data_IF_377601309839
#
_entry.id   IF_377601309839
#
_cell.length_a   1.000
_cell.length_b   1.000
_cell.length_c   1.000
_cell.angle_alpha   90.00
_cell.angle_beta   90.00
_cell.angle_gamma   90.00
#
_symmetry.space_group_name_H-M   'P 1'
#
loop_
_entity.id
_entity.type
_entity.pdbx_description
1 polymer ?
#
# COMPACT_ATOMS: atom_id res chain seq x y z
N UNK A 1 18.23 -25.85 -27.00
CA UNK A 1 17.84 -25.98 -25.95
C UNK A 1 16.00 -25.65 -25.65
N UNK A 2 15.57 -26.92 -25.16
CA UNK A 2 13.81 -26.59 -25.49
C UNK A 2 13.60 -25.88 -23.93
N UNK A 3 12.85 -25.19 -24.35
CA UNK A 3 11.85 -23.98 -23.33
C UNK A 3 10.90 -25.10 -22.36
N UNK A 4 10.39 -25.52 -21.71
CA UNK A 4 9.56 -26.33 -20.85
C UNK A 4 8.63 -25.95 -19.67
N UNK A 5 7.19 -25.40 -20.04
CA UNK A 5 6.13 -24.79 -19.11
C UNK A 5 6.22 -25.90 -17.98
N UNK A 6 5.95 -25.41 -16.90
CA UNK A 6 5.77 -26.47 -15.49
C UNK A 6 4.64 -25.93 -15.06
N UNK A 7 3.53 -26.66 -14.36
CA UNK A 7 2.22 -26.19 -13.67
C UNK A 7 2.73 -26.21 -12.66
N UNK A 8 2.08 -24.77 -11.77
CA UNK A 8 1.84 -24.57 -10.92
C UNK A 8 0.49 -24.50 -10.12
N UNK A 9 0.26 -25.83 -9.30
CA UNK A 9 -1.18 -25.61 -8.78
C UNK A 9 -1.59 -25.31 -7.71
N UNK A 10 -0.42 -24.36 -6.78
CA UNK A 10 -0.81 -23.94 -5.73
C UNK A 10 -0.65 -22.29 -4.96
N UNK A 11 -1.85 -21.66 -5.04
CA UNK A 11 -1.36 -20.21 -4.89
C UNK A 11 -0.56 -20.19 -4.08
N UNK A 12 -0.30 -20.55 -3.20
CA UNK A 12 0.70 -20.25 -1.82
C UNK A 12 2.39 -20.66 -2.80
N UNK A 13 2.35 -21.71 -3.22
CA UNK A 13 3.88 -22.08 -3.89
C UNK A 13 3.89 -20.70 -4.76
N UNK A 14 3.15 -20.23 -5.79
CA UNK A 14 3.24 -19.31 -6.39
C UNK A 14 3.66 -17.47 -6.10
N UNK A 15 2.87 -17.79 -4.21
CA UNK A 15 2.84 -16.35 -4.05
C UNK A 15 4.72 -16.47 -3.39
N UNK A 16 4.98 -17.45 -2.87
CA UNK A 16 6.58 -17.62 -2.27
C UNK A 16 7.10 -17.72 -3.30
N UNK A 17 6.90 -18.00 -5.11
CA UNK A 17 8.01 -17.45 -5.90
C UNK A 17 7.79 -15.77 -6.09
N UNK A 18 6.60 -15.25 -6.42
CA UNK A 18 6.75 -13.99 -6.90
C UNK A 18 7.43 -13.30 -5.64
N UNK A 19 6.95 -13.21 -4.56
CA UNK A 19 7.63 -12.59 -3.28
C UNK A 19 9.25 -12.58 -3.61
N UNK A 20 10.06 -13.77 -4.09
CA UNK A 20 11.21 -13.72 -4.37
C UNK A 20 12.03 -12.67 -5.27
N UNK A 21 10.81 -12.69 -6.11
CA UNK A 21 10.76 -12.35 -7.76
C UNK A 21 10.27 -10.77 -7.81
N UNK A 22 9.79 -10.42 -6.74
CA UNK A 22 8.83 -8.84 -6.69
C UNK A 22 9.51 -7.78 -7.42
N UNK A 23 10.61 -7.60 -7.27
CA UNK A 23 11.36 -6.52 -8.08
C UNK A 23 11.46 -6.67 -9.79
N UNK A 24 10.89 -7.89 -10.28
CA UNK A 24 11.04 -7.95 -11.84
C UNK A 24 9.39 -7.21 -12.11
N UNK A 25 8.17 -7.27 -10.89
CA UNK A 25 7.04 -6.57 -10.95
C UNK A 25 7.49 -4.62 -11.11
N UNK A 26 7.95 -4.47 -9.95
CA UNK A 26 8.58 -2.63 -9.33
C UNK A 26 9.55 -3.52 -8.31
N UNK A 27 10.86 -2.50 -8.86
CA UNK A 27 12.04 -2.41 -8.22
C UNK A 27 11.61 -2.46 -6.94
N UNK A 28 11.34 -1.48 -6.13
CA UNK A 28 10.38 -0.55 -4.64
C UNK A 28 9.73 -1.43 -4.13
N UNK A 29 9.08 -2.73 -4.70
CA UNK A 29 7.84 -3.30 -3.80
C UNK A 29 8.31 -3.85 -3.26
N UNK A 30 7.69 -3.62 -1.79
CA UNK A 30 8.51 -4.58 -0.38
C UNK A 30 6.76 -5.12 0.10
N UNK A 31 7.27 -6.52 0.52
CA UNK A 31 6.38 -6.93 0.96
C UNK A 31 6.01 -6.78 2.63
N UNK A 32 4.92 -6.63 2.81
CA UNK A 32 4.13 -6.20 4.18
C UNK A 32 3.88 -7.70 5.27
N UNK A 33 3.00 -8.45 4.53
CA UNK A 33 2.05 -9.62 4.63
C UNK A 33 1.57 -10.55 3.44
N UNK A 34 0.81 -11.38 4.25
CA UNK A 34 0.22 -12.61 2.75
C UNK A 34 -0.51 -13.46 3.54
N UNK A 35 -1.62 -13.74 2.45
CA UNK A 35 -2.67 -14.58 3.00
C UNK A 35 -3.43 -14.21 3.77
N UNK A 36 -3.74 -13.04 4.33
CA UNK A 36 -4.84 -12.61 5.40
C UNK A 36 -6.26 -12.66 4.46
N UNK A 37 -7.34 -13.53 5.47
CA UNK A 37 -8.91 -13.98 5.03
C UNK A 37 -9.36 -12.27 4.92
N UNK A 38 -10.34 -11.81 4.19
CA UNK A 38 -11.16 -11.02 4.06
C UNK A 38 -12.60 -11.13 4.44
N UNK A 39 -13.00 -11.99 3.99
CA UNK A 39 -14.26 -13.10 3.91
C UNK A 39 -13.96 -14.36 3.54
N UNK A 40 -15.34 -15.27 3.14
CA UNK A 40 -15.27 -16.57 3.23
C UNK A 40 -14.78 -16.88 1.88
N UNK A 41 -15.00 -16.34 1.06
CA UNK A 41 -14.75 -15.86 -0.88
C UNK A 41 -13.52 -15.10 -1.02
N UNK A 42 -13.19 -14.41 -0.43
CA UNK A 42 -11.58 -13.74 -0.97
C UNK A 42 -10.66 -13.47 0.34
N UNK A 43 -9.32 -13.91 -0.46
CA UNK A 43 -7.88 -13.69 0.61
C UNK A 43 -7.22 -12.79 -0.33
N UNK A 44 -6.17 -11.79 0.42
CA UNK A 44 -5.73 -10.97 0.61
C UNK A 44 -4.07 -11.71 0.44
N UNK A 45 -3.71 -12.07 -1.28
CA UNK A 45 -2.71 -13.03 -1.07
C UNK A 45 -1.29 -12.06 -0.80
N UNK A 46 -0.96 -10.76 -1.20
CA UNK A 46 0.23 -10.19 -1.00
C UNK A 46 -0.14 -8.78 -0.79
N UNK A 47 0.35 -8.24 0.41
CA UNK A 47 -0.11 -7.03 0.83
C UNK A 47 1.26 -6.13 0.78
N UNK A 48 1.96 -5.48 -0.24
CA UNK A 48 3.20 -4.66 -0.34
C UNK A 48 2.75 -3.27 0.03
N UNK A 49 4.24 -2.29 0.59
CA UNK A 49 4.10 -1.01 -0.14
C UNK A 49 5.14 -0.40 -1.31
N UNK A 50 5.18 0.58 -1.87
CA UNK A 50 6.04 0.52 -2.99
C UNK A 50 6.80 2.24 -2.32
N UNK A 51 7.62 2.39 -3.20
CA UNK A 51 8.98 3.23 -2.48
C UNK A 51 7.90 4.62 -1.95
N UNK A 52 7.16 4.77 -2.19
CA UNK A 52 5.96 6.14 -1.76
C UNK A 52 5.21 5.73 -0.64
N UNK A 53 5.42 4.61 -0.10
CA UNK A 53 4.50 3.49 0.72
C UNK A 53 2.74 4.05 0.22
N UNK A 54 2.79 3.80 -0.75
CA UNK A 54 1.70 3.25 -1.48
C UNK A 54 1.44 2.06 -1.01
N UNK A 55 0.63 1.51 -0.36
CA UNK A 55 -0.32 0.50 -0.21
C UNK A 55 -0.48 -0.32 -1.83
N UNK A 56 -0.06 -1.32 -1.76
CA UNK A 56 0.05 -2.42 -3.46
C UNK A 56 -0.53 -3.67 -2.83
N UNK A 57 -1.60 -4.22 -3.57
CA UNK A 57 -2.31 -5.38 -3.40
C UNK A 57 -1.18 -5.91 -4.45
N UNK A 58 -1.63 -7.27 -4.75
CA UNK A 58 -0.90 -8.45 -5.55
C UNK A 58 -1.60 -9.44 -5.50
N UNK A 59 -2.88 -9.47 -5.81
CA UNK A 59 -3.77 -11.01 -6.08
C UNK A 59 -3.30 -12.05 -6.96
N UNK A 60 -3.38 -12.98 -6.71
CA UNK A 60 -2.72 -14.03 -7.32
C UNK A 60 -3.64 -15.28 -8.31
N UNK A 61 -3.61 -15.58 -9.23
CA UNK A 61 -4.11 -16.87 -10.06
C UNK A 61 -3.47 -17.78 -10.45
N UNK A 62 -3.42 -19.37 -9.98
CA UNK A 62 -3.08 -20.53 -10.81
C UNK A 62 -3.68 -21.16 -12.60
N UNK A 63 -4.61 -20.37 -12.77
CA UNK A 63 -5.60 -20.58 -13.94
C UNK A 63 -5.95 -18.85 -14.53
N UNK A 64 -7.06 -19.02 -15.38
CA UNK A 64 -7.41 -17.88 -15.44
C UNK A 64 -8.91 -18.10 -14.86
N UNK A 65 -9.16 -16.95 -14.46
CA UNK A 65 -10.54 -16.84 -13.65
C UNK A 65 -10.71 -15.18 -13.55
N UNK A 66 -12.11 -14.94 -14.19
CA UNK A 66 -12.65 -13.34 -14.20
C UNK A 66 -12.92 -12.59 -12.57
N UNK A 67 -12.94 -13.99 -11.61
CA UNK A 67 -13.78 -13.27 -10.58
C UNK A 67 -12.65 -12.79 -9.30
N UNK A 68 -11.17 -13.62 -9.75
CA UNK A 68 -10.42 -12.63 -9.46
C UNK A 68 -9.80 -10.68 -9.20
N UNK A 69 -11.00 -10.66 -10.44
CA UNK A 69 -11.30 -8.72 -10.43
C UNK A 69 -11.60 -8.50 -9.43
N UNK A 70 -12.79 -9.09 -8.95
CA UNK A 70 -14.07 -9.00 -8.51
C UNK A 70 -13.15 -9.04 -6.36
N UNK A 71 -12.69 -10.28 -6.55
CA UNK A 71 -11.64 -10.47 -5.43
C UNK A 71 -10.59 -9.22 -5.03
N UNK A 72 -10.07 -8.64 -6.12
CA UNK A 72 -9.23 -7.89 -5.97
C UNK A 72 -9.36 -6.25 -5.69
N UNK A 73 -11.18 -6.06 -6.52
CA UNK A 73 -11.58 -4.90 -5.64
C UNK A 73 -12.23 -4.68 -3.86
N UNK A 74 -12.59 -6.26 -3.57
CA UNK A 74 -12.87 -6.34 -1.75
C UNK A 74 -11.39 -6.10 -1.57
N UNK A 75 -10.53 -6.87 -1.91
CA UNK A 75 -9.35 -6.63 -1.17
C UNK A 75 -9.13 -5.24 -1.35
N UNK A 76 -9.22 -4.31 -2.28
CA UNK A 76 -8.97 -2.38 -2.07
C UNK A 76 -9.58 -1.97 -1.21
N UNK A 77 -10.63 -2.60 -1.47
CA UNK A 77 -11.78 -1.47 -0.16
C UNK A 77 -11.63 -2.14 0.93
N UNK A 78 -11.17 -3.31 1.55
CA UNK A 78 -10.58 -3.62 2.96
C UNK A 78 -9.75 -3.33 3.65
N UNK A 79 -8.29 -2.81 2.32
CA UNK A 79 -7.17 -1.98 2.57
C UNK A 79 -7.47 -0.63 2.61
N UNK A 80 -8.00 -0.07 1.89
CA UNK A 80 -8.29 1.36 1.77
C UNK A 80 -8.81 1.74 3.36
N UNK A 81 -9.93 1.35 3.60
CA UNK A 81 -10.59 1.42 5.22
C UNK A 81 -9.80 1.18 6.62
N UNK A 82 -9.23 -0.49 6.22
CA UNK A 82 -7.85 0.08 7.27
C UNK A 82 -6.80 0.33 7.58
N UNK A 83 -6.48 1.08 6.02
CA UNK A 83 -4.63 1.37 5.89
C UNK A 83 -4.17 2.25 7.59
N UNK A 84 -5.06 3.20 7.94
CA UNK A 84 -4.51 3.91 9.37
C UNK A 84 -4.06 2.61 10.38
N UNK A 85 -4.55 1.81 10.73
CA UNK A 85 -4.74 0.50 11.61
C UNK A 85 -3.26 -0.12 11.07
N UNK A 86 -2.86 -0.37 9.20
CA UNK A 86 -2.34 -1.41 9.17
C UNK A 86 -0.92 -0.33 8.96
N UNK A 87 -1.03 0.37 9.32
CA UNK A 87 -0.21 1.71 9.86
C UNK A 87 1.05 1.46 10.85
N UNK A 88 -0.28 1.58 11.60
CA UNK A 88 -0.27 1.20 13.26
C UNK A 88 0.69 0.04 13.33
N UNK A 89 0.08 -1.10 13.07
CA UNK A 89 0.51 -2.83 13.23
C UNK A 89 1.71 -3.00 12.30
N UNK A 90 1.92 -2.39 10.99
CA UNK A 90 3.00 -2.29 10.57
C UNK A 90 4.13 -1.22 10.70
N UNK A 91 4.45 -0.77 11.52
CA UNK A 91 5.41 0.71 11.62
C UNK A 91 6.85 0.19 10.93
N UNK A 92 7.36 -0.86 11.15
CA UNK A 92 8.32 -0.92 10.57
C UNK A 92 8.33 -0.49 8.88
N UNK A 93 7.37 -0.80 8.58
CA UNK A 93 7.08 -0.74 6.90
C UNK A 93 6.66 1.13 6.40
N UNK A 94 7.13 1.63 5.16
CA UNK A 94 6.45 2.67 5.10
C UNK A 94 5.60 2.79 4.23
N UNK A 95 3.99 2.94 5.47
CA UNK A 95 2.51 2.97 5.20
C UNK A 95 2.63 4.33 5.03
N UNK A 96 1.61 4.47 4.11
CA UNK A 96 1.52 6.10 3.18
C UNK A 96 0.00 6.26 3.55
N UNK A 97 -0.91 6.17 4.43
CA UNK A 97 -2.61 6.01 4.83
C UNK A 97 -3.41 6.87 4.21
N UNK A 98 -2.16 8.20 3.43
CA UNK A 98 -3.40 9.63 2.61
C UNK A 98 -3.26 8.52 1.15
N UNK A 99 -2.45 7.85 0.72
CA UNK A 99 -2.29 7.25 -0.60
C UNK A 99 -3.74 6.66 -0.85
N UNK A 100 -4.62 6.17 -1.81
CA UNK A 100 -5.37 5.14 -1.98
C UNK A 100 -4.20 3.73 -2.52
N UNK A 101 -4.59 2.72 -1.57
CA UNK A 101 -4.67 1.24 -2.63
C UNK A 101 -4.52 1.14 -3.84
N UNK A 102 -3.47 0.66 -4.64
CA UNK A 102 -3.50 -0.27 -6.01
C UNK A 102 -3.34 -1.59 -5.58
N UNK A 103 -3.78 -1.95 -7.28
CA UNK A 103 -4.08 -3.57 -7.05
C UNK A 103 -3.13 -3.56 -8.46
N UNK A 104 -2.78 -5.29 -7.88
CA UNK A 104 -2.00 -6.03 -9.18
C UNK A 104 -2.28 -7.32 -9.60
N UNK A 105 -3.05 -7.43 -10.47
CA UNK A 105 -3.52 -9.15 -10.90
C UNK A 105 -2.16 -9.84 -11.06
N UNK A 106 -1.84 -10.94 -11.35
CA UNK A 106 -1.31 -11.66 -11.69
C UNK A 106 -2.05 -13.49 -11.75
N UNK A 107 -2.02 -13.48 -13.21
CA UNK A 107 -2.91 -14.48 -13.42
C UNK A 107 -1.36 -15.59 -14.60
N UNK A 108 -2.40 -16.72 -15.14
CA UNK A 108 -1.41 -17.43 -16.35
C UNK A 108 -1.85 -16.89 -17.72
N UNK A 109 -3.36 -16.13 -17.42
CA UNK A 109 -3.64 -15.61 -19.01
C UNK A 109 -4.83 -14.78 -18.01
N UNK A 110 -5.47 -14.16 -18.93
CA UNK A 110 -6.43 -13.44 -18.92
C UNK A 110 -7.82 -13.21 -19.32
N UNK A 111 -9.10 -13.43 -19.78
CA UNK A 111 -9.99 -12.86 -20.38
C UNK A 111 -9.80 -11.47 -21.40
N UNK A 112 -10.65 -11.64 -22.32
CA UNK A 112 -10.96 -10.39 -22.85
C UNK A 112 -11.97 -9.67 -21.94
N UNK A 113 -13.04 -10.29 -21.76
CA UNK A 113 -13.97 -9.40 -20.76
C UNK A 113 -12.89 -8.64 -19.51
N UNK A 114 -12.25 -9.30 -18.67
CA UNK A 114 -11.46 -8.41 -17.83
C UNK A 114 -10.61 -7.63 -18.21
N UNK A 115 -9.72 -7.84 -19.48
CA UNK A 115 -9.34 -6.88 -19.81
C UNK A 115 -9.75 -5.68 -20.03
N UNK A 116 -10.32 -5.88 -21.13
CA UNK A 116 -11.13 -4.58 -21.35
C UNK A 116 -12.29 -4.23 -20.28
N UNK A 117 -12.55 -4.93 -19.41
CA UNK A 117 -13.04 -4.31 -17.61
C UNK A 117 -11.87 -3.03 -17.15
N UNK A 118 -11.12 -4.14 -17.08
CA UNK A 118 -10.22 -3.10 -16.21
C UNK A 118 -9.39 -1.77 -17.63
N UNK A 119 -9.48 -1.70 -18.32
CA UNK A 119 -9.08 -0.77 -19.65
C UNK A 119 -9.90 0.49 -19.62
N UNK A 120 -11.67 -0.17 -19.04
CA UNK A 120 -12.21 1.10 -18.90
C UNK A 120 -12.27 1.44 -17.67
N UNK A 121 -11.97 1.08 -16.82
CA UNK A 121 -12.56 1.36 -15.17
C UNK A 121 -11.44 2.55 -15.09
N UNK A 122 -12.35 3.44 -14.15
CA UNK A 122 -11.76 4.59 -13.82
C UNK A 122 -12.00 4.59 -12.30
N UNK A 123 -10.95 5.42 -11.94
CA UNK A 123 -10.64 5.65 -10.47
C UNK A 123 -9.96 4.75 -9.43
N UNK A 124 -9.77 3.56 -10.34
CA UNK A 124 -8.79 2.35 -9.33
C UNK A 124 -7.37 2.45 -10.43
N UNK A 125 -6.41 2.16 -9.81
CA UNK A 125 -5.88 1.56 -10.72
C UNK A 125 -5.06 0.48 -10.58
N UNK A 126 -5.00 -0.52 -11.29
CA UNK A 126 -5.17 -1.86 -11.79
C UNK A 126 -4.23 -2.12 -12.66
N UNK A 127 -2.97 -3.29 -12.13
CA UNK A 127 -2.29 -3.48 -13.36
C UNK A 127 -2.34 -4.23 -13.25
N UNK A 128 -1.86 -5.54 -14.86
CA UNK A 128 -1.94 -6.96 -15.57
C UNK A 128 -1.05 -7.65 -15.87
N UNK A 129 -0.58 -8.72 -14.48
CA UNK A 129 0.41 -9.30 -15.14
C UNK A 129 0.21 -10.62 -15.56
N UNK A 130 1.08 -11.33 -16.75
CA UNK A 130 1.33 -12.66 -16.80
C UNK A 130 2.06 -13.63 -16.42
N UNK A 131 1.60 -14.52 -15.73
CA UNK A 131 3.25 -15.39 -15.16
C UNK A 131 3.12 -16.68 -15.90
N UNK A 132 4.59 -16.97 -16.16
CA UNK A 132 4.81 -18.72 -16.95
C UNK A 132 6.26 -19.04 -15.87
N UNK A 133 5.83 -20.49 -15.55
CA UNK A 133 6.93 -20.75 -14.77
C UNK A 133 7.90 -21.73 -15.70
N UNK A 134 9.24 -21.09 -16.34
CA UNK A 134 9.37 -21.89 -17.37
C UNK A 134 10.76 -22.65 -16.70
N UNK A 135 11.16 -23.85 -17.61
CA UNK A 135 12.27 -24.55 -17.07
C UNK A 135 13.69 -24.29 -18.51
N UNK A 136 14.50 -24.02 -18.43
CA UNK A 136 15.46 -24.30 -19.27
C UNK A 136 16.68 -25.11 -19.27
N UNK A 137 17.05 -26.06 -19.73
CA UNK A 137 17.77 -26.99 -19.05
C UNK A 137 17.91 -27.50 -16.83
N UNK A 138 18.49 -27.39 -16.30
CA UNK A 138 18.45 -27.34 -14.95
C UNK A 138 18.11 -26.14 -13.91
N UNK A 139 17.95 -24.91 -15.11
CA UNK A 139 17.21 -23.82 -14.35
C UNK A 139 15.95 -23.52 -14.58
N UNK A 140 15.30 -23.33 -13.40
CA UNK A 140 13.63 -22.92 -13.52
C UNK A 140 13.72 -21.41 -12.98
N UNK A 141 12.75 -20.33 -13.54
CA UNK A 141 12.55 -19.19 -13.34
C UNK A 141 11.13 -18.91 -13.64
N UNK A 142 10.80 -17.91 -12.76
CA UNK A 142 9.15 -17.44 -13.24
C UNK A 142 9.51 -15.71 -14.22
N UNK A 143 8.56 -16.18 -14.76
CA UNK A 143 8.49 -15.03 -16.04
C UNK A 143 7.28 -14.20 -15.50
N UNK A 144 7.15 -12.70 -15.89
CA UNK A 144 6.22 -11.91 -15.20
C UNK A 144 6.10 -10.93 -16.34
N UNK A 145 5.11 -10.79 -17.46
CA UNK A 145 4.73 -10.04 -18.15
C UNK A 145 3.80 -8.98 -18.14
N UNK A 146 4.00 -7.94 -17.99
CA UNK A 146 3.15 -6.65 -17.83
C UNK A 146 2.18 -6.86 -19.27
N UNK A 147 1.03 -6.90 -18.89
CA UNK A 147 -0.45 -7.08 -20.26
C UNK A 147 -1.02 -5.78 -19.95
N UNK A 148 -1.34 -4.96 -19.00
CA UNK A 148 -2.06 -3.75 -18.68
C UNK A 148 -1.27 -3.06 -17.78
N UNK A 149 -0.67 -1.65 -17.77
CA UNK A 149 -0.10 -0.85 -16.89
C UNK A 149 -0.71 0.33 -17.06
N UNK A 150 -1.48 0.94 -15.30
CA UNK A 150 -2.18 1.82 -15.57
C UNK A 150 -0.88 2.86 -15.87
N UNK A 151 -1.21 3.42 -16.77
CA UNK A 151 -0.06 4.92 -17.08
C UNK A 151 -0.43 6.08 -15.90
N UNK A 152 -0.16 6.25 -14.57
CA UNK A 152 -0.36 7.34 -14.22
C UNK A 152 0.46 8.47 -15.27
N UNK A 153 -0.48 9.57 -15.52
CA UNK A 153 0.09 11.06 -16.38
C UNK A 153 0.70 11.28 -15.27
N UNK A 154 2.38 11.29 -15.29
CA UNK A 154 3.47 12.35 -14.77
C UNK A 154 3.06 13.27 -15.67
N UNK A 155 2.98 14.12 -14.99
CA UNK A 155 2.91 15.35 -15.56
C UNK A 155 4.84 15.42 -15.94
N UNK A 156 5.16 15.98 -17.91
CA UNK A 156 6.21 16.04 -18.19
C UNK A 156 6.71 17.24 -17.00
N UNK A 157 8.17 16.05 -16.73
CA UNK A 157 9.06 17.37 -15.43
C UNK A 157 9.07 18.12 -16.96
N UNK A 158 8.79 19.85 -17.06
CA UNK A 158 9.34 20.47 -17.83
C UNK A 158 10.47 20.74 -17.54
N UNK A 159 11.24 20.21 -18.57
CA UNK A 159 12.79 21.02 -18.93
C UNK A 159 12.82 22.17 -18.30
N UNK A 160 13.73 22.64 -17.27
CA UNK A 160 14.12 23.61 -17.14
C UNK A 160 14.96 24.06 -17.79
N UNK A 161 14.27 24.96 -18.45
CA UNK A 161 15.38 26.00 -19.69
C UNK A 161 16.45 26.45 -18.91
N UNK A 162 17.55 26.00 -19.16
CA UNK A 162 18.98 27.11 -18.42
C UNK A 162 18.64 28.20 -18.89
N UNK A 163 18.96 28.90 -17.87
CA UNK A 163 18.91 30.99 -17.66
C UNK A 163 19.67 31.16 -19.16
N UNK A 164 19.33 32.24 -19.54
CA UNK A 164 20.09 33.05 -20.35
C UNK A 164 20.97 34.15 -19.64
N UNK A 165 22.41 34.06 -19.99
CA UNK A 165 22.86 34.66 -19.02
C UNK A 165 22.50 36.45 -19.72
N UNK A 166 22.13 37.33 -18.84
CA UNK A 166 22.22 38.33 -18.87
C UNK A 166 23.72 38.96 -18.75
N UNK A 167 24.41 39.67 -19.35
CA UNK A 167 24.97 40.75 -19.10
C UNK A 167 25.60 41.39 -18.18
N UNK A 168 26.86 41.17 -17.39
CA UNK A 168 27.25 41.79 -16.40
C UNK A 168 26.92 43.53 -16.61
N UNK A 169 26.66 44.58 -15.60
CA UNK A 169 27.26 45.53 -15.59
C UNK A 169 28.49 45.99 -15.15
N UNK A 170 28.78 46.40 -16.19
CA UNK A 170 30.75 47.74 -15.00
C UNK A 170 30.75 47.85 -13.96
N UNK A 171 31.60 47.33 -13.20
CA UNK A 171 32.48 48.15 -11.51
C UNK A 171 33.04 49.50 -12.14
N UNK A 172 32.43 50.41 -11.00
CA UNK A 172 33.55 51.47 -10.62
C UNK A 172 32.48 52.43 -9.50
N UNK A 173 32.91 52.99 -8.46
CA UNK A 173 33.74 53.02 -7.84
C UNK A 173 33.16 53.33 -6.41
N UNK A 174 33.71 52.62 -5.16
CA UNK A 174 33.64 53.69 -3.74
C UNK A 174 34.24 55.06 -3.46
N UNK A 175 33.25 55.77 -2.56
CA UNK A 175 33.76 56.17 -1.67
C UNK A 175 32.84 56.01 -0.32
N UNK A 176 33.19 55.61 0.93
CA UNK A 176 32.78 55.46 2.46
C UNK A 176 32.68 56.88 3.03
N UNK A 177 32.00 57.50 4.03
CA UNK A 177 31.00 57.41 4.83
C UNK A 177 30.65 57.91 5.51
N UNK A 178 29.06 57.66 6.14
CA UNK A 178 28.84 58.39 7.12
C UNK A 178 28.46 57.85 8.54
N UNK A 179 28.33 57.91 9.82
CA UNK A 179 28.04 57.75 10.99
C UNK A 179 27.18 58.27 11.45
N UNK A 180 25.87 57.67 12.13
CA UNK A 180 25.33 58.58 13.26
C UNK A 180 23.65 57.62 13.04
N UNK A 181 23.28 57.23 14.47
CA UNK A 181 23.82 56.99 15.68
C UNK A 181 22.26 56.36 16.63
N UNK A 182 22.69 55.24 17.56
CA UNK A 182 21.93 54.44 18.71
C UNK A 182 19.89 54.42 18.47
N UNK A 183 19.50 53.70 19.04
CA UNK A 183 19.63 53.40 20.68
C UNK A 183 19.10 51.65 20.56
N UNK A 184 19.33 51.02 21.67
CA UNK A 184 18.64 50.34 22.35
C UNK A 184 18.08 50.77 23.78
N UNK A 185 16.82 50.37 24.12
CA UNK A 185 16.94 49.08 25.44
C UNK A 185 15.82 48.12 25.52
N UNK A 186 16.01 46.90 25.41
CA UNK A 186 15.28 46.06 26.23
C UNK A 186 13.67 46.16 26.71
N UNK A 187 13.34 44.97 27.44
CA UNK A 187 12.68 43.91 27.25
C UNK A 187 11.40 43.29 27.84
N UNK A 188 10.96 42.15 27.29
CA UNK A 188 9.72 41.21 27.18
C UNK A 188 8.81 41.81 28.82
N UNK A 189 7.96 41.53 28.92
CA UNK A 189 6.72 40.74 29.73
C UNK A 189 6.03 39.48 28.62
N UNK A 190 5.93 38.79 29.90
CA UNK A 190 6.16 37.11 29.58
C UNK A 190 4.37 36.49 29.09
N UNK A 191 3.93 35.33 27.95
CA UNK A 191 3.36 34.79 27.44
C UNK A 191 2.24 34.05 28.18
N UNK A 192 1.01 34.35 27.76
CA UNK A 192 -0.47 33.63 28.74
C UNK A 192 -0.30 32.46 28.71
N UNK A 193 -0.74 31.64 29.59
CA UNK A 193 -0.67 30.62 30.40
C UNK A 193 -1.75 29.90 29.20
N UNK A 194 -1.33 28.67 28.85
CA UNK A 194 -2.10 27.36 28.24
C UNK A 194 -3.15 27.22 29.20
N UNK A 195 -4.18 27.38 28.20
CA UNK A 195 -5.62 26.80 28.63
C UNK A 195 -5.61 24.94 28.06
N UNK A 196 -5.73 24.48 29.21
CA UNK A 196 -5.85 22.65 29.19
C UNK A 196 -7.15 23.08 28.57
N UNK A 197 -7.54 21.59 27.40
CA UNK A 197 -9.02 21.74 27.29
C UNK A 197 -9.53 20.64 28.42
N UNK A 198 -10.50 21.07 29.04
CA UNK A 198 -11.22 20.04 29.81
C UNK A 198 -11.93 18.88 29.50
N UNK A 199 -11.50 18.03 29.67
CA UNK A 199 -12.24 16.91 29.42
C UNK A 199 -12.94 16.48 30.05
N UNK A 200 -14.55 15.89 29.56
CA UNK A 200 -15.77 15.71 30.23
C UNK A 200 -15.43 14.39 30.78
N UNK A 201 -15.92 14.12 32.26
CA UNK A 201 -15.76 13.03 33.26
C UNK A 201 -15.99 11.88 32.54
N UNK A 202 -15.71 10.71 32.62
CA UNK A 202 -16.33 9.32 32.42
C UNK A 202 -17.68 8.86 32.93
N UNK A 203 -18.47 8.48 32.21
CA UNK A 203 -19.76 8.11 33.04
C UNK A 203 -19.81 7.12 33.77
N UNK A 204 -20.30 7.14 35.11
CA UNK A 204 -20.39 6.33 36.25
C UNK A 204 -21.06 4.27 35.85
N UNK A 205 -20.15 4.03 36.14
CA UNK A 205 -20.41 2.25 35.84
C UNK A 205 -21.73 2.44 36.15
N UNK A 206 -22.88 1.35 35.99
CA UNK A 206 -24.13 0.84 36.43
C UNK A 206 -23.42 0.07 37.48
N UNK A 207 -24.53 -0.02 38.83
CA UNK A 207 -24.45 -0.88 39.92
C UNK A 207 -24.80 -2.18 39.28
N UNK A 208 -24.15 -2.99 39.89
CA UNK A 208 -24.61 -4.87 39.33
C UNK A 208 -25.49 -4.75 40.83
N UNK A 209 -26.65 -5.02 40.35
CA UNK A 209 -27.82 -5.37 41.22
C UNK A 209 -28.17 -6.79 40.96
N UNK A 210 -28.31 -8.22 41.44
CA UNK A 210 -29.11 -9.29 41.63
C UNK A 210 -28.56 -10.25 40.55
N UNK A 211 -28.18 -11.29 40.90
CA UNK A 211 -28.40 -12.53 40.09
C UNK A 211 -29.43 -13.07 40.15
N UNK A 212 -30.20 -13.80 38.90
CA UNK A 212 -31.02 -14.81 39.34
C UNK A 212 -30.70 -16.27 38.61
N UNK A 213 -30.53 -16.88 39.89
CA UNK A 213 -30.53 -18.51 39.56
C UNK A 213 -30.20 -18.98 38.17
N UNK A 214 -29.20 -19.58 38.74
CA UNK A 214 -28.89 -21.11 37.45
C UNK A 214 -29.77 -22.39 37.48
N UNK A 215 -30.31 -22.35 36.52
CA UNK A 215 -30.79 -23.45 36.03
C UNK A 215 -30.16 -23.91 35.30
N UNK A 216 -29.96 -25.63 36.15
CA UNK A 216 -29.42 -26.72 35.79
C UNK A 216 -29.49 -27.32 34.30
N UNK A 217 -28.52 -27.39 33.73
CA UNK A 217 -28.72 -27.90 32.23
C UNK A 217 -27.23 -29.15 32.50
N UNK A 218 -27.90 -30.69 32.20
CA UNK A 218 -26.99 -31.67 32.47
C UNK A 218 -26.14 -32.14 31.91
N UNK A 219 -25.05 -32.42 32.69
CA UNK A 219 -23.58 -33.07 31.94
C UNK A 219 -23.75 -34.29 31.11
N UNK A 220 -23.60 -33.75 30.00
CA UNK A 220 -23.65 -35.16 28.49
C UNK A 220 -22.03 -35.51 29.43
N UNK A 221 -22.44 -36.82 29.48
CA UNK A 221 -21.27 -38.00 29.63
C UNK A 221 -20.05 -38.05 28.39
N UNK A 222 -19.15 -37.97 28.72
CA UNK A 222 -17.92 -38.59 27.51
C UNK A 222 -18.10 -39.89 27.58
N UNK A 223 -18.39 -40.62 26.81
CA UNK A 223 -18.01 -41.99 26.81
C UNK A 223 -17.10 -42.43 25.66
N UNK A 224 -15.65 -42.74 26.48
CA UNK A 224 -14.59 -42.88 25.22
C UNK A 224 -15.06 -44.54 24.37
N UNK A 225 -15.29 -44.88 23.53
CA UNK A 225 -14.39 -46.11 23.38
C UNK A 225 -14.38 -45.84 21.52
#
# INVERSE_FOLDING_TARGET
>A
MSVERISVESKQELAQMIKKEISQIEKELSPICDNVPINDKTTLDLLCHDDNGQLVIVQLNVSEDDNMLLQGIQSLDYVDRFKSFLKATYNKHKINDKEKPRLILIAPSFSETLRHAVEHMKGLRVDLYEWEYLKLGDHKGLRLQPIFTWKSEEKPKEKIKPPEKKPKPPKKKEPEPKVEKKEEPKPKPEPPKEETPKFPPPPEKPKEETEPEEEKRPKRKLRLF
#
